data_IF_400083845447
#
_entry.id   IF_400083845447
#
_cell.length_a   1.000
_cell.length_b   1.000
_cell.length_c   1.000
_cell.angle_alpha   90.00
_cell.angle_beta   90.00
_cell.angle_gamma   90.00
#
_symmetry.space_group_name_H-M   'P 1'
#
loop_
_entity.id
_entity.type
_entity.pdbx_description
1 polymer ?
#
# COMPACT_ATOMS: atom_id res chain seq x y z
N UNK A 1 -15.60 2.64 -2.27
CA UNK A 1 -14.63 2.17 -2.73
C UNK A 1 -14.18 3.54 -3.82
N UNK A 2 -14.60 4.54 -3.74
CA UNK A 2 -14.99 6.14 -4.45
C UNK A 2 -13.50 6.60 -4.73
N UNK A 3 -12.62 6.84 -3.72
CA UNK A 3 -11.52 7.74 -3.64
C UNK A 3 -10.46 7.02 -3.93
N UNK A 4 -9.89 5.50 -4.04
CA UNK A 4 -9.49 4.13 -4.76
C UNK A 4 -9.24 4.57 -6.11
N UNK A 5 -11.03 4.11 -7.01
CA UNK A 5 -10.76 4.41 -8.32
C UNK A 5 -10.50 5.87 -9.00
N UNK A 6 -10.78 6.62 -7.85
CA UNK A 6 -10.32 8.19 -8.34
C UNK A 6 -9.20 8.48 -8.46
N UNK A 7 -8.40 7.55 -7.34
CA UNK A 7 -6.39 7.76 -7.18
C UNK A 7 -6.11 6.72 -8.66
N UNK A 8 -6.65 5.83 -8.73
CA UNK A 8 -6.37 4.89 -9.67
C UNK A 8 -6.02 5.45 -11.53
N UNK A 9 -7.20 6.26 -11.59
CA UNK A 9 -7.33 7.52 -12.45
C UNK A 9 -6.85 7.89 -12.66
N UNK A 10 -6.68 9.25 -11.41
CA UNK A 10 -5.39 10.84 -11.43
C UNK A 10 -3.96 9.91 -12.01
N UNK A 11 -3.61 8.53 -10.99
CA UNK A 11 -2.63 8.53 -11.35
C UNK A 11 -1.82 7.64 -12.81
N UNK A 12 -3.32 7.27 -13.92
CA UNK A 12 -3.08 6.87 -14.92
C UNK A 12 -2.82 7.85 -16.01
N UNK A 13 -3.92 8.37 -16.14
CA UNK A 13 -3.75 10.09 -16.36
C UNK A 13 -2.83 10.77 -16.70
N UNK A 14 -1.89 10.66 -15.48
CA UNK A 14 -0.69 11.72 -14.85
C UNK A 14 0.66 10.89 -15.82
N UNK A 15 0.55 9.26 -15.52
CA UNK A 15 1.72 8.47 -16.15
C UNK A 15 1.68 8.82 -17.53
N UNK A 16 0.12 8.64 -18.21
CA UNK A 16 0.28 8.74 -19.50
C UNK A 16 0.68 10.52 -20.01
N UNK A 17 0.04 11.65 -19.53
CA UNK A 17 0.75 12.58 -19.79
C UNK A 17 1.94 13.36 -19.53
N UNK A 18 2.81 12.20 -18.75
CA UNK A 18 4.26 12.78 -18.41
C UNK A 18 4.88 12.29 -19.83
N UNK A 19 4.39 11.03 -20.54
CA UNK A 19 5.59 10.80 -21.44
C UNK A 19 5.75 12.06 -22.90
N UNK A 20 5.02 12.80 -22.47
CA UNK A 20 5.68 14.49 -23.44
C UNK A 20 6.69 15.05 -22.57
N UNK A 21 7.39 15.58 -23.43
CA UNK A 21 8.43 16.59 -22.77
C UNK A 21 7.97 18.35 -23.55
N UNK A 22 7.16 18.49 -23.72
CA UNK A 22 6.49 19.67 -24.17
C UNK A 22 6.34 20.62 -22.23
N UNK A 23 7.23 21.69 -22.17
CA UNK A 23 6.96 22.18 -20.94
C UNK A 23 5.54 22.86 -20.57
N UNK A 24 4.91 23.37 -21.62
CA UNK A 24 3.63 23.74 -21.40
C UNK A 24 2.71 22.73 -21.33
N UNK A 25 2.56 21.93 -21.92
CA UNK A 25 1.56 20.54 -20.98
C UNK A 25 1.94 20.35 -19.81
N UNK A 26 2.97 19.91 -19.34
CA UNK A 26 3.44 19.66 -17.99
C UNK A 26 3.05 20.95 -16.93
N UNK A 27 3.25 22.31 -17.39
CA UNK A 27 2.64 23.11 -16.52
C UNK A 27 0.71 23.36 -15.80
N UNK A 28 1.03 23.32 -17.22
CA UNK A 28 -1.14 23.28 -17.35
C UNK A 28 -1.59 21.84 -16.57
N UNK A 29 -0.52 20.76 -16.59
CA UNK A 29 -0.56 19.60 -15.42
C UNK A 29 -0.54 19.68 -14.20
N UNK A 30 0.68 20.40 -13.70
CA UNK A 30 0.77 20.76 -12.67
C UNK A 30 0.32 21.96 -11.83
N UNK A 31 -0.45 22.32 -12.57
CA UNK A 31 -1.63 23.55 -12.22
C UNK A 31 -2.73 22.50 -12.30
N UNK A 32 -3.67 21.87 -12.67
CA UNK A 32 -4.54 20.75 -11.97
C UNK A 32 -4.08 19.99 -11.25
N UNK A 33 -2.78 19.44 -10.55
CA UNK A 33 -2.99 19.02 -9.45
C UNK A 33 -2.76 19.64 -8.71
N UNK A 34 -2.48 20.96 -8.81
CA UNK A 34 -2.50 22.00 -7.28
C UNK A 34 -4.16 22.12 -7.16
N UNK A 35 -4.77 22.29 -7.99
CA UNK A 35 -6.53 22.74 -7.46
C UNK A 35 -6.92 21.53 -6.78
N UNK A 36 -6.37 20.15 -7.36
CA UNK A 36 -7.11 18.81 -6.79
C UNK A 36 -6.60 18.73 -5.32
N UNK A 37 -4.87 19.25 -5.19
CA UNK A 37 -4.17 19.07 -3.43
C UNK A 37 -4.93 19.80 -2.42
N UNK A 38 -6.00 20.97 -3.10
CA UNK A 38 -6.62 21.98 -2.44
C UNK A 38 -5.63 22.65 -1.16
N UNK A 39 -5.74 23.81 -0.80
CA UNK A 39 -5.18 24.84 0.23
C UNK A 39 -5.50 24.89 1.61
N UNK A 40 -4.94 25.07 2.45
CA UNK A 40 -3.28 24.87 2.45
C UNK A 40 -2.83 23.27 2.54
N UNK A 41 -1.99 23.65 2.10
CA UNK A 41 -0.58 22.30 1.77
C UNK A 41 -0.44 22.18 3.52
N UNK A 42 -1.13 21.15 4.57
CA UNK A 42 -1.12 20.31 5.71
C UNK A 42 -0.15 19.48 5.59
N UNK A 43 -0.51 19.21 7.48
CA UNK A 43 0.17 17.96 7.88
C UNK A 43 -0.26 16.78 7.28
N UNK A 44 -1.95 17.39 7.24
CA UNK A 44 -2.66 15.85 6.47
C UNK A 44 -1.93 15.44 4.62
N UNK A 45 -1.42 15.97 4.15
CA UNK A 45 -0.84 15.47 2.84
C UNK A 45 0.93 14.79 3.35
N UNK A 46 0.77 14.88 4.74
CA UNK A 46 2.66 14.09 5.28
C UNK A 46 2.34 12.53 4.48
N UNK A 47 1.47 11.79 4.21
CA UNK A 47 1.64 10.54 3.48
C UNK A 47 0.80 9.59 4.96
N UNK A 48 0.55 10.20 5.55
CA UNK A 48 0.11 9.53 7.00
C UNK A 48 -0.86 8.82 6.95
N UNK A 49 -2.16 9.01 5.64
CA UNK A 49 -3.24 7.85 5.06
C UNK A 49 -2.17 6.58 4.51
N UNK A 50 -1.44 6.54 3.96
CA UNK A 50 -0.89 5.42 3.08
C UNK A 50 0.10 4.92 4.44
N UNK A 51 1.02 5.58 5.21
CA UNK A 51 1.85 4.80 5.82
C UNK A 51 1.24 4.21 6.89
N UNK A 52 -0.01 4.86 7.27
CA UNK A 52 -1.21 4.00 8.11
C UNK A 52 -1.76 2.58 7.89
N UNK A 53 -2.36 2.71 6.45
CA UNK A 53 -2.48 1.84 5.11
C UNK A 53 -1.32 0.79 5.40
N UNK A 54 -0.48 0.85 5.04
CA UNK A 54 0.58 -0.22 4.61
C UNK A 54 1.17 -0.61 6.32
N UNK A 55 1.13 -0.13 7.68
CA UNK A 55 1.68 -0.77 8.99
C UNK A 55 0.36 -1.74 9.11
N UNK A 56 -1.03 -0.98 8.91
CA UNK A 56 -2.63 -1.93 9.40
C UNK A 56 -2.47 -3.40 8.41
N UNK A 57 -2.30 -3.09 7.54
CA UNK A 57 -2.05 -4.64 6.30
C UNK A 57 -0.62 -5.02 7.30
N UNK A 58 -0.07 -4.52 7.05
CA UNK A 58 1.57 -5.59 7.86
C UNK A 58 0.92 -6.06 8.61
N UNK A 59 0.48 -5.35 9.93
CA UNK A 59 -0.32 -6.36 11.56
C UNK A 59 -1.12 -7.54 10.60
N UNK A 60 -1.87 -6.82 9.96
CA UNK A 60 -2.64 -7.93 9.49
C UNK A 60 -2.52 -9.17 9.10
N UNK A 61 -1.32 -9.06 8.63
CA UNK A 61 -0.49 -10.24 7.55
C UNK A 61 0.23 -11.33 8.79
N UNK A 62 0.69 -10.28 9.50
CA UNK A 62 1.66 -10.57 10.69
C UNK A 62 0.97 -11.44 12.01
N UNK A 63 -0.37 -11.33 11.98
CA UNK A 63 -1.17 -11.54 12.89
C UNK A 63 -1.85 -13.49 12.35
N UNK A 64 -1.62 -13.12 11.30
CA UNK A 64 -2.10 -14.70 10.34
C UNK A 64 -0.98 -15.31 10.48
N UNK A 65 0.35 -15.39 10.30
CA UNK A 65 1.58 -15.69 10.53
C UNK A 65 1.49 -17.14 10.74
N UNK A 66 0.81 -17.12 12.43
CA UNK A 66 1.44 -17.95 13.31
C UNK A 66 0.43 -20.02 13.33
N UNK A 67 -0.81 -19.21 13.10
CA UNK A 67 -1.64 -20.09 13.05
C UNK A 67 -1.22 -20.81 11.58
N UNK A 68 -1.75 -20.28 10.25
CA UNK A 68 -0.78 -20.48 9.18
C UNK A 68 0.10 -21.56 9.00
N UNK A 69 1.37 -21.00 9.72
CA UNK A 69 2.41 -22.03 9.40
C UNK A 69 1.95 -23.54 10.50
N UNK A 70 1.50 -23.30 11.69
CA UNK A 70 1.04 -24.13 12.63
C UNK A 70 0.37 -24.75 11.54
N UNK A 71 -0.68 -24.53 10.53
CA UNK A 71 -1.63 -25.72 9.97
C UNK A 71 -0.41 -26.48 8.62
N UNK A 72 0.52 -25.70 8.10
CA UNK A 72 1.12 -26.23 7.21
C UNK A 72 2.26 -27.32 8.00
N UNK A 73 2.92 -26.89 8.65
CA UNK A 73 3.62 -27.60 9.42
C UNK A 73 3.08 -29.08 9.96
N UNK A 74 1.67 -28.88 10.65
CA UNK A 74 1.24 -30.22 10.57
C UNK A 74 0.55 -30.97 9.78
N UNK A 75 0.79 -30.48 8.62
CA UNK A 75 -0.05 -30.84 7.22
C UNK A 75 1.61 -31.75 6.50
N UNK A 76 2.62 -31.25 6.52
CA UNK A 76 3.98 -31.77 6.50
C UNK A 76 4.23 -32.34 7.22
N UNK A 77 4.36 -32.82 8.40
CA UNK A 77 4.41 -33.37 9.40
C UNK A 77 5.98 -32.87 10.51
N UNK A 78 5.95 -31.61 9.90
CA UNK A 78 7.24 -31.04 10.24
C UNK A 78 7.27 -30.24 12.02
N UNK A 79 8.15 -30.08 12.77
CA UNK A 79 8.08 -29.88 14.31
C UNK A 79 7.97 -28.75 14.17
N UNK A 80 6.55 -28.19 15.69
CA UNK A 80 5.77 -26.98 15.68
C UNK A 80 6.98 -26.03 16.13
N UNK A 81 7.79 -26.28 16.88
CA UNK A 81 8.89 -24.96 17.44
C UNK A 81 10.01 -24.65 15.98
N UNK A 82 9.73 -25.37 14.99
CA UNK A 82 10.09 -24.94 13.96
C UNK A 82 9.81 -23.32 12.94
N UNK A 83 8.63 -23.76 13.72
CA UNK A 83 7.37 -22.28 12.82
C UNK A 83 8.03 -20.96 13.10
N UNK A 84 8.98 -20.58 14.14
CA UNK A 84 9.42 -18.81 13.75
C UNK A 84 10.36 -19.21 12.62
N UNK A 85 11.09 -20.48 12.58
CA UNK A 85 12.13 -19.99 11.47
C UNK A 85 11.32 -19.73 10.26
N UNK A 86 9.86 -19.86 9.86
CA UNK A 86 9.25 -19.57 8.56
C UNK A 86 8.82 -18.61 8.93
N UNK A 87 8.25 -17.92 9.49
CA UNK A 87 7.37 -16.91 9.84
C UNK A 87 8.42 -15.75 9.68
N UNK A 88 8.99 -15.66 10.48
CA UNK A 88 10.87 -14.58 10.31
C UNK A 88 11.05 -14.20 9.51
N UNK A 89 11.55 -14.36 8.44
CA UNK A 89 12.22 -14.33 6.75
C UNK A 89 11.06 -14.18 6.27
N UNK A 90 10.00 -14.84 6.33
CA UNK A 90 8.18 -14.00 5.16
C UNK A 90 7.91 -12.71 5.44
N UNK A 91 7.62 -12.63 7.13
CA UNK A 91 7.38 -11.43 7.57
C UNK A 91 8.33 -10.31 7.29
N UNK A 92 9.47 -10.41 6.92
CA UNK A 92 10.59 -9.29 6.83
C UNK A 92 10.37 -9.43 5.40
N UNK A 93 10.43 -10.41 4.34
CA UNK A 93 10.32 -9.97 3.06
C UNK A 93 8.89 -9.03 2.53
N UNK A 94 8.21 -9.30 3.42
CA UNK A 94 6.96 -8.96 2.97
C UNK A 94 7.08 -7.34 3.61
N UNK A 95 7.63 -7.01 4.76
CA UNK A 95 7.66 -5.98 5.07
C UNK A 95 8.53 -4.90 4.57
N UNK A 96 9.95 -5.71 3.81
CA UNK A 96 10.56 -4.89 2.98
C UNK A 96 9.91 -4.49 1.49
N UNK A 97 9.52 -5.41 0.99
CA UNK A 97 8.40 -5.35 -0.28
C UNK A 97 7.06 -4.03 0.03
N UNK A 98 6.78 -4.00 1.12
CA UNK A 98 5.53 -3.00 1.41
C UNK A 98 6.59 -1.60 2.03
N UNK A 99 7.42 -1.65 2.19
CA UNK A 99 8.42 -0.38 2.30
C UNK A 99 8.84 0.07 1.53
N UNK A 100 9.38 -0.85 -0.24
CA UNK A 100 9.65 -0.20 -1.10
C UNK A 100 9.02 0.10 -1.54
N UNK A 101 7.75 -0.39 -1.90
CA UNK A 101 6.45 0.10 -2.64
C UNK A 101 5.90 1.50 -1.98
N UNK A 102 5.70 1.54 -0.66
CA UNK A 102 5.38 2.92 -0.32
C UNK A 102 6.28 3.82 -0.31
N UNK A 103 7.65 3.78 -0.59
CA UNK A 103 8.58 4.84 -1.44
C UNK A 103 8.17 4.72 -2.69
N UNK A 104 8.01 4.23 -3.59
CA UNK A 104 7.46 4.57 -4.83
C UNK A 104 6.12 5.19 -4.98
N UNK A 105 5.40 4.65 -4.73
CA UNK A 105 3.75 5.19 -4.23
C UNK A 105 4.30 6.59 -3.90
N UNK A 106 4.93 7.40 -2.72
CA UNK A 106 5.46 8.34 -2.32
C UNK A 106 5.79 9.37 -3.72
N UNK A 107 6.35 8.67 -4.34
CA UNK A 107 7.24 8.94 -5.52
C UNK A 107 6.34 9.45 -6.59
N UNK A 108 4.78 9.02 -6.82
CA UNK A 108 4.20 9.60 -7.31
C UNK A 108 3.79 8.02 -8.94
N UNK A 109 4.43 7.23 -8.20
CA UNK A 109 4.70 5.71 -8.95
C UNK A 109 3.55 5.10 -9.48
N UNK A 110 2.60 5.12 -10.47
CA UNK A 110 1.68 4.71 -10.85
C UNK A 110 1.55 2.80 -10.68
N UNK A 111 2.70 1.81 -11.07
CA UNK A 111 2.67 0.50 -10.68
C UNK A 111 2.70 0.73 -9.77
N UNK A 112 3.27 1.33 -8.75
CA UNK A 112 3.84 0.78 -7.24
C UNK A 112 2.02 1.42 -6.83
N UNK A 113 1.25 2.38 -6.66
CA UNK A 113 0.10 2.37 -5.87
C UNK A 113 -0.76 1.49 -6.92
N UNK A 114 -0.53 0.37 -7.95
CA UNK A 114 -1.07 -0.33 -8.29
C UNK A 114 -0.63 -1.78 -7.51
N UNK A 115 0.73 -2.12 -7.19
CA UNK A 115 1.17 -3.14 -6.20
C UNK A 115 0.74 -3.11 -4.58
N UNK A 116 0.81 -1.42 -4.27
CA UNK A 116 0.35 -1.24 -2.87
C UNK A 116 -1.35 -1.90 -2.74
N UNK A 117 -1.94 -1.47 -3.61
CA UNK A 117 -3.51 -1.99 -3.64
C UNK A 117 -3.43 -3.70 -3.64
N UNK A 118 -2.54 -4.19 -4.79
CA UNK A 118 -2.60 -5.85 -4.83
C UNK A 118 -2.22 -6.52 -3.28
N UNK A 119 -1.01 -5.89 -2.56
CA UNK A 119 -0.50 -6.58 -1.28
C UNK A 119 -1.51 -6.29 -0.17
N UNK A 120 -2.01 -5.23 -0.13
CA UNK A 120 -3.10 -4.99 0.54
C UNK A 120 -4.36 -5.56 0.61
N UNK A 121 -4.30 -6.10 -0.42
CA UNK A 121 -5.72 -7.21 -1.26
C UNK A 121 -5.39 -8.70 -1.09
N UNK A 122 -3.97 -9.21 -1.02
CA UNK A 122 -3.29 -9.98 -0.57
C UNK A 122 -3.36 -9.74 0.75
N UNK A 123 -3.18 -9.86 1.94
CA UNK A 123 -2.81 -9.32 2.83
C UNK A 123 -4.65 -9.38 3.68
N UNK A 124 -5.33 -8.86 2.60
CA UNK A 124 -6.95 -9.02 3.30
C UNK A 124 -8.04 -10.40 3.15
N UNK A 125 -7.18 -11.12 1.73
CA UNK A 125 -7.30 -12.11 1.31
C UNK A 125 -6.52 -12.99 2.48
N UNK A 126 -5.50 -12.95 3.03
CA UNK A 126 -4.95 -13.84 3.92
C UNK A 126 -5.95 -13.74 5.21
N UNK A 127 -5.45 -12.79 5.70
CA UNK A 127 -6.74 -12.73 6.81
C UNK A 127 -8.30 -12.93 6.92
N UNK A 128 -9.48 -13.34 5.60
CA UNK A 128 -10.21 -13.63 5.37
C UNK A 128 -9.92 -15.24 5.61
N UNK A 129 -9.20 -15.58 5.20
CA UNK A 129 -8.97 -17.22 4.92
C UNK A 129 -8.48 -17.77 6.62
N UNK A 130 -7.62 -16.96 7.21
CA UNK A 130 -7.26 -17.25 8.63
C UNK A 130 -8.60 -17.10 9.39
N UNK A 131 -9.29 -16.20 9.23
CA UNK A 131 -10.35 -15.77 9.86
C UNK A 131 -11.77 -17.08 9.84
N UNK A 132 -11.92 -17.38 8.88
CA UNK A 132 -12.70 -18.66 8.31
C UNK A 132 -12.18 -19.76 8.57
N UNK A 133 -10.79 -20.13 8.54
CA UNK A 133 -10.45 -21.64 9.05
C UNK A 133 -10.80 -21.61 10.65
N UNK A 134 -10.04 -20.33 11.38
CA UNK A 134 -10.47 -20.53 12.85
C UNK A 134 -12.09 -20.85 13.07
N UNK A 135 -12.73 -19.96 11.98
CA UNK A 135 -14.27 -20.25 12.54
C UNK A 135 -14.35 -21.84 12.41
N UNK A 136 -13.94 -22.56 11.29
CA UNK A 136 -14.47 -23.52 10.69
C UNK A 136 -13.76 -24.84 12.02
N UNK A 137 -12.61 -24.08 12.35
CA UNK A 137 -11.78 -25.16 13.24
C UNK A 137 -12.43 -25.18 14.85
N UNK A 138 -13.29 -24.11 15.27
CA UNK A 138 -14.57 -24.18 16.21
C UNK A 138 -15.48 -24.73 16.17
N UNK A 139 -16.19 -25.11 14.87
CA UNK A 139 -17.36 -25.72 14.67
C UNK A 139 -16.97 -27.28 14.26
N UNK A 140 -15.95 -27.85 14.21
CA UNK A 140 -15.34 -29.19 13.59
C UNK A 140 -14.64 -29.55 14.99
N UNK A 141 -14.91 -28.86 16.07
CA UNK A 141 -14.47 -29.55 17.69
C UNK A 141 -13.14 -29.32 17.66
N UNK A 142 -12.07 -28.43 16.91
CA UNK A 142 -11.27 -28.48 17.05
C UNK A 142 -10.65 -27.54 18.48
N UNK A 143 -11.39 -27.33 19.45
CA UNK A 143 -11.51 -26.40 20.16
C UNK A 143 -10.76 -24.92 20.15
N UNK A 144 -11.80 -24.05 20.08
CA UNK A 144 -11.65 -22.52 20.43
C UNK A 144 -10.59 -22.14 21.49
N UNK A 145 -9.28 -22.11 20.46
CA UNK A 145 -8.58 -21.01 21.30
C UNK A 145 -8.56 -19.76 21.02
N UNK A 146 -9.31 -18.63 22.38
CA UNK A 146 -9.44 -17.76 22.11
C UNK A 146 -8.38 -16.71 21.84
N UNK A 147 -7.46 -16.76 21.93
CA UNK A 147 -5.93 -15.83 21.69
C UNK A 147 -6.05 -15.67 19.77
N UNK A 148 -6.33 -17.11 19.26
CA UNK A 148 -6.39 -17.18 17.34
C UNK A 148 -7.83 -16.74 17.06
N UNK A 149 -8.81 -16.52 18.20
CA UNK A 149 -10.13 -15.79 17.27
C UNK A 149 -9.77 -13.83 17.49
N UNK A 150 -9.48 -13.71 18.45
CA UNK A 150 -8.80 -12.66 18.80
C UNK A 150 -7.90 -12.30 17.55
N UNK A 151 -7.33 -13.18 17.25
CA UNK A 151 -6.29 -12.26 16.21
C UNK A 151 -6.68 -12.27 14.89
N UNK A 152 -7.55 -13.02 14.88
CA UNK A 152 -8.28 -13.21 13.45
C UNK A 152 -9.04 -11.79 13.12
N UNK A 153 -9.93 -11.78 13.94
CA UNK A 153 -10.59 -10.62 14.24
C UNK A 153 -10.22 -9.43 14.32
N UNK A 154 -9.08 -8.82 14.42
CA UNK A 154 -8.22 -8.05 14.97
C UNK A 154 -7.53 -7.80 13.13
N UNK A 155 -7.08 -9.01 12.66
CA UNK A 155 -6.42 -8.76 11.18
C UNK A 155 -7.46 -8.13 10.00
N UNK A 156 -8.80 -8.93 10.36
CA UNK A 156 -9.58 -8.28 9.25
C UNK A 156 -10.23 -6.31 10.25
N UNK A 157 -10.41 -6.04 10.84
CA UNK A 157 -10.15 -4.55 11.77
C UNK A 157 -9.28 -3.75 11.20
N UNK A 158 -7.98 -4.55 10.95
CA UNK A 158 -6.83 -3.60 10.55
C UNK A 158 -6.58 -3.50 8.93
N UNK A 159 -7.56 -5.16 8.02
CA UNK A 159 -7.56 -4.50 6.65
C UNK A 159 -8.66 -3.24 6.55
N UNK A 160 -9.66 -3.21 6.89
CA UNK A 160 -10.85 -2.23 6.97
C UNK A 160 -10.36 -0.87 7.57
N UNK A 161 -9.37 -1.14 8.56
CA UNK A 161 -8.77 0.10 8.76
C UNK A 161 -7.92 0.77 7.89
N UNK A 162 -7.14 -0.17 7.08
CA UNK A 162 -6.18 -0.01 5.81
C UNK A 162 -6.81 0.69 4.90
N UNK A 163 -8.23 -0.09 4.38
CA UNK A 163 -9.14 0.21 3.22
C UNK A 163 -9.34 2.01 3.36
N UNK A 164 -10.03 1.82 4.71
CA UNK A 164 -10.29 3.40 4.99
C UNK A 164 -9.51 4.61 4.49
N UNK A 165 -8.19 4.12 5.48
CA UNK A 165 -6.97 4.98 4.99
C UNK A 165 -6.52 5.39 3.51
N UNK A 166 -6.92 4.29 2.74
CA UNK A 166 -7.03 4.55 1.67
C UNK A 166 -7.29 4.99 0.32
N UNK A 167 -8.78 4.60 1.13
CA UNK A 167 -10.16 5.30 0.45
C UNK A 167 -10.69 6.64 1.22
N UNK A 168 -9.88 7.36 1.53
CA UNK A 168 -10.03 8.57 2.19
C UNK A 168 -9.67 9.55 1.41
N UNK A 169 -10.66 10.95 1.30
CA UNK A 169 -10.01 12.23 1.15
C UNK A 169 -9.15 12.66 0.67
N UNK A 170 -7.93 12.85 2.15
CA UNK A 170 -6.71 13.00 2.21
C UNK A 170 -5.85 12.03 1.61
N UNK A 171 -5.80 10.57 1.58
CA UNK A 171 -4.88 10.15 0.40
C UNK A 171 -5.19 10.62 -1.09
N UNK A 172 -6.41 10.88 -1.05
CA UNK A 172 -6.33 11.54 -2.48
C UNK A 172 -5.85 12.62 -2.76
N UNK A 173 -5.86 13.82 -1.90
CA UNK A 173 -5.14 14.87 -2.01
C UNK A 173 -3.65 14.58 -1.54
N UNK A 174 -3.21 13.70 -0.87
CA UNK A 174 -1.51 13.25 -0.60
C UNK A 174 -1.23 12.21 -2.09
N UNK A 175 -2.03 12.20 -2.72
CA UNK A 175 -1.57 11.57 -3.87
C UNK A 175 -1.51 12.39 -5.00
N UNK A 176 -2.04 13.53 -4.82
CA UNK A 176 -2.13 14.50 -6.17
C UNK A 176 -0.58 15.04 -5.61
N UNK A 177 -0.94 15.40 -4.58
CA UNK A 177 0.58 16.22 -4.17
C UNK A 177 2.04 14.94 -4.35
N UNK A 178 1.99 13.59 -4.24
CA UNK A 178 2.80 13.04 -5.18
C UNK A 178 3.21 12.96 -6.70
N UNK A 179 2.01 13.11 -7.28
CA UNK A 179 1.74 13.08 -8.59
C UNK A 179 2.63 14.35 -9.20
N UNK A 180 2.08 15.74 -8.49
CA UNK A 180 2.57 17.29 -8.58
C UNK A 180 4.00 17.15 -8.65
N UNK A 181 4.74 16.41 -7.50
CA UNK A 181 6.15 16.47 -7.23
C UNK A 181 6.73 15.30 -8.62
N UNK A 182 6.49 14.80 -8.64
CA UNK A 182 6.78 14.02 -9.98
C UNK A 182 6.81 14.54 -11.10
N UNK A 183 5.90 15.07 -11.75
CA UNK A 183 5.75 16.09 -12.75
C UNK A 183 7.10 17.29 -12.40
N UNK A 184 7.05 18.11 -11.69
CA UNK A 184 7.80 18.76 -10.88
C UNK A 184 9.14 18.48 -11.20
N UNK A 185 9.57 17.43 -10.92
CA UNK A 185 10.84 17.19 -11.03
C UNK A 185 10.76 16.64 -12.04
N UNK A 186 10.09 16.10 -13.48
CA UNK A 186 10.23 15.85 -14.99
C UNK A 186 11.52 17.17 -15.24
N UNK A 187 9.94 18.40 -14.89
CA UNK A 187 10.39 19.97 -15.67
C UNK A 187 11.95 20.52 -14.92
N UNK A 188 12.27 20.04 -14.12
CA UNK A 188 13.66 20.73 -13.63
C UNK A 188 14.57 19.75 -14.16
N UNK A 189 14.75 18.21 -14.34
CA UNK A 189 15.11 17.41 -15.65
C UNK A 189 15.31 18.51 -16.92
N UNK A 190 14.45 18.27 -17.61
CA UNK A 190 14.39 19.02 -18.96
C UNK A 190 15.28 20.36 -18.84
N UNK A 191 14.94 21.51 -17.85
CA UNK A 191 15.44 22.38 -18.10
C UNK A 191 16.96 22.45 -17.60
N UNK A 192 17.82 21.26 -16.68
CA UNK A 192 18.94 20.91 -16.45
C UNK A 192 19.26 20.34 -17.67
N UNK A 193 18.52 19.46 -18.67
CA UNK A 193 19.66 18.98 -19.79
C UNK A 193 19.62 20.35 -20.98
N UNK A 194 18.75 21.41 -20.99
CA UNK A 194 18.76 22.21 -22.04
C UNK A 194 19.62 23.47 -21.39
N UNK A 195 20.17 23.50 -20.46
CA UNK A 195 20.84 23.93 -20.27
C UNK A 195 22.31 23.38 -20.17
N UNK A 196 22.69 22.69 -20.04
CA UNK A 196 23.66 21.94 -20.07
C UNK A 196 24.10 21.55 -21.74
N UNK A 197 22.91 21.94 -22.77
CA UNK A 197 23.31 21.70 -24.10
C UNK A 197 23.84 22.84 -24.81
N UNK A 198 23.35 24.39 -24.20
CA UNK A 198 23.56 25.53 -24.33
C UNK A 198 24.70 25.98 -23.92
N UNK A 199 25.21 24.85 -22.49
CA UNK A 199 26.61 25.26 -22.84
C UNK A 199 27.95 24.53 -23.17
N UNK A 200 27.32 23.62 -24.16
CA UNK A 200 28.38 22.66 -24.98
C UNK A 200 28.55 23.52 -26.65
#
# INVERSE_FOLDING_TARGET
MKYITRNLILSAVVSRKMDTNDPQQLEKLKDRLKDRMGIPVGWHMSGIPLVGAMILSMFAFALAQPYLWLAVFELFGLPQYAVMAAIVPVSLIYSLIMVLTMYFVARGNFLALKLSLALMAFSGLVAIVYFLSVCLGALFGAGLKPGFLISAVLGLVFILGGIRCINSQTFYRANAFYLHNRVWRKQLNIQRQTLRRASR
#
